data_IF_839281718883
#
_entry.id   IF_839281718883
#
_cell.length_a   1.000
_cell.length_b   1.000
_cell.length_c   1.000
_cell.angle_alpha   90.00
_cell.angle_beta   90.00
_cell.angle_gamma   90.00
#
_symmetry.space_group_name_H-M   'P 1'
#
loop_
_entity.id
_entity.type
_entity.pdbx_description
1 polymer ?
#
# COMPACT_ATOMS: atom_id res chain seq x y z
N UNK A 1 -13.10 -26.09 10.51
CA UNK A 1 -13.16 -27.33 9.62
C UNK A 1 -12.13 -26.64 8.42
N UNK A 2 -12.77 -25.97 7.77
CA UNK A 2 -11.72 -25.26 6.63
C UNK A 2 -10.29 -25.51 7.12
N UNK A 3 -10.01 -24.19 8.25
CA UNK A 3 -8.42 -24.03 8.60
C UNK A 3 -7.34 -25.54 8.92
N UNK A 4 -8.37 -26.31 9.98
CA UNK A 4 -7.54 -27.90 10.18
C UNK A 4 -7.28 -28.41 8.53
N UNK A 5 -8.17 -28.94 7.66
CA UNK A 5 -8.22 -29.53 6.96
C UNK A 5 -7.23 -28.94 5.70
N UNK A 6 -6.81 -27.65 5.77
CA UNK A 6 -5.51 -27.18 5.03
C UNK A 6 -3.87 -27.44 6.18
N UNK A 7 -3.96 -27.37 7.42
CA UNK A 7 -2.86 -27.70 7.99
C UNK A 7 -2.77 -29.21 7.78
N UNK A 8 -3.51 -29.63 7.90
CA UNK A 8 -3.35 -31.79 7.33
C UNK A 8 -2.54 -31.54 5.74
N UNK A 9 -3.11 -31.11 4.95
CA UNK A 9 -2.82 -31.24 3.58
C UNK A 9 -1.64 -30.31 3.77
N UNK A 10 -0.98 -29.46 4.37
CA UNK A 10 0.27 -28.77 4.72
C UNK A 10 1.08 -29.66 5.09
N UNK A 11 0.61 -30.24 5.96
CA UNK A 11 1.59 -31.41 6.53
C UNK A 11 1.80 -32.75 6.25
N UNK A 12 0.98 -33.45 5.59
CA UNK A 12 0.87 -34.06 4.15
C UNK A 12 2.06 -33.72 3.32
N UNK A 13 1.73 -32.69 2.40
CA UNK A 13 2.72 -32.23 1.76
C UNK A 13 3.75 -32.02 2.01
N UNK A 14 4.60 -31.68 3.12
CA UNK A 14 5.49 -31.21 3.67
C UNK A 14 6.17 -32.91 4.08
N UNK A 15 5.23 -33.93 4.40
CA UNK A 15 5.96 -34.92 4.51
C UNK A 15 6.08 -36.11 3.15
N UNK A 16 5.45 -35.13 2.18
CA UNK A 16 5.58 -35.77 0.90
C UNK A 16 6.20 -35.01 -0.25
N UNK A 17 7.36 -34.10 0.60
CA UNK A 17 8.09 -33.13 -0.56
C UNK A 17 7.65 -32.17 -1.39
N UNK A 18 6.25 -32.22 -1.60
CA UNK A 18 4.93 -31.97 -2.41
C UNK A 18 3.93 -30.81 -1.34
N UNK A 19 3.94 -29.17 -1.03
CA UNK A 19 3.33 -28.60 -0.38
C UNK A 19 2.48 -28.05 -1.95
N UNK A 20 1.02 -28.09 -2.02
CA UNK A 20 0.71 -27.90 -3.17
C UNK A 20 -0.84 -27.30 -2.12
N UNK A 21 -1.27 -25.85 -2.93
CA UNK A 21 -2.33 -25.16 -2.56
C UNK A 21 -2.20 -23.64 -2.66
N UNK A 22 -3.43 -23.25 -2.43
CA UNK A 22 -3.62 -21.97 -2.78
C UNK A 22 -3.71 -21.04 -1.84
N UNK A 23 -2.96 -19.69 -1.66
CA UNK A 23 -2.71 -18.47 -1.11
C UNK A 23 -4.11 -17.52 -1.51
N UNK A 24 -4.81 -17.01 -0.59
CA UNK A 24 -5.76 -16.12 -1.08
C UNK A 24 -4.90 -14.75 -0.30
N UNK A 25 -4.42 -14.16 -0.87
CA UNK A 25 -3.76 -12.57 -0.72
C UNK A 25 -4.35 -11.60 -0.90
N UNK A 26 -4.53 -10.87 0.05
CA UNK A 26 -4.90 -8.65 -0.19
C UNK A 26 -3.36 -8.64 -0.50
N UNK A 27 -4.26 -6.92 -1.05
CA UNK A 27 -3.20 -6.10 -0.89
C UNK A 27 -4.29 -4.76 -1.06
N UNK A 28 -3.42 -3.53 -0.61
CA UNK A 28 -3.55 -2.33 -0.68
C UNK A 28 -2.77 -1.54 -2.11
N UNK A 29 -3.23 -1.02 -2.57
CA UNK A 29 -3.51 -0.38 -4.07
C UNK A 29 -1.89 0.10 -4.43
N UNK A 30 -1.22 0.61 -3.28
CA UNK A 30 0.27 0.98 -3.46
C UNK A 30 1.05 -0.07 -3.34
N UNK A 31 0.82 -1.12 -2.35
CA UNK A 31 1.24 -2.32 -2.58
C UNK A 31 1.23 -3.52 -3.59
N UNK A 32 0.22 -3.26 -3.83
CA UNK A 32 -0.22 -4.56 -5.00
C UNK A 32 0.29 -4.22 -6.44
N UNK A 33 0.62 -2.96 -6.69
CA UNK A 33 0.87 -2.61 -8.03
C UNK A 33 2.69 -2.21 -8.29
N UNK A 34 3.50 -1.62 -6.77
CA UNK A 34 4.71 -1.18 -7.07
C UNK A 34 4.93 -1.91 -6.06
N UNK A 35 5.23 -2.95 -5.46
CA UNK A 35 6.35 -3.56 -4.38
C UNK A 35 5.57 -4.98 -4.31
N UNK A 36 4.63 -5.87 -4.13
CA UNK A 36 4.72 -7.22 -4.63
C UNK A 36 4.71 -7.80 -5.39
N UNK A 37 4.21 -7.34 -6.78
CA UNK A 37 4.85 -8.06 -7.91
C UNK A 37 6.12 -8.50 -8.35
N UNK A 38 7.76 -7.98 -7.41
CA UNK A 38 8.58 -8.56 -7.96
C UNK A 38 8.26 -9.85 -6.73
N UNK A 39 8.05 -9.66 -5.46
CA UNK A 39 8.04 -10.47 -4.51
C UNK A 39 7.49 -11.83 -4.71
N UNK A 40 6.15 -11.65 -5.51
CA UNK A 40 5.27 -12.72 -5.90
C UNK A 40 5.57 -13.39 -7.16
N UNK A 41 6.73 -12.72 -8.10
CA UNK A 41 7.77 -13.37 -9.34
C UNK A 41 8.35 -14.46 -8.31
N UNK A 42 9.07 -13.89 -7.53
CA UNK A 42 10.55 -14.75 -6.55
C UNK A 42 9.74 -15.79 -5.98
N UNK A 43 9.05 -15.33 -5.16
CA UNK A 43 7.56 -16.60 -4.50
C UNK A 43 7.66 -18.05 -5.18
N UNK A 44 6.44 -17.48 -6.08
CA UNK A 44 6.25 -18.29 -7.47
C UNK A 44 7.27 -19.30 -8.09
N UNK A 45 8.64 -18.39 -8.50
CA UNK A 45 9.13 -19.03 -9.20
C UNK A 45 10.16 -20.22 -7.97
N UNK A 46 10.29 -19.99 -6.89
CA UNK A 46 10.70 -20.35 -5.44
C UNK A 46 9.86 -21.84 -5.42
N UNK A 47 8.69 -21.70 -5.65
CA UNK A 47 7.14 -22.60 -4.68
C UNK A 47 6.65 -22.68 -5.76
N UNK A 48 7.00 -23.52 -7.45
CA UNK A 48 6.11 -23.26 -8.19
C UNK A 48 4.76 -24.45 -8.20
N UNK A 49 4.40 -25.01 -6.91
CA UNK A 49 3.36 -25.46 -6.23
C UNK A 49 2.44 -25.24 -5.31
N UNK A 50 2.50 -23.69 -4.45
CA UNK A 50 1.46 -22.97 -4.45
C UNK A 50 1.01 -21.86 -5.36
N UNK A 51 -0.35 -22.33 -5.54
CA UNK A 51 -1.19 -21.18 -6.53
C UNK A 51 -1.10 -20.05 -5.44
N UNK A 52 -1.47 -18.43 -5.91
CA UNK A 52 -1.46 -17.35 -5.31
C UNK A 52 -2.84 -17.25 -6.23
N UNK A 53 -3.74 -16.46 -5.03
CA UNK A 53 -4.84 -15.44 -6.05
C UNK A 53 -4.76 -14.14 -5.57
N UNK A 54 -4.49 -13.25 -5.50
CA UNK A 54 -4.17 -12.13 -5.08
C UNK A 54 -5.67 -10.91 -5.54
N UNK A 55 -6.40 -10.13 -4.56
CA UNK A 55 -7.19 -9.33 -4.58
C UNK A 55 -6.20 -7.73 -4.03
N UNK A 56 -7.13 -7.31 -4.56
CA UNK A 56 -6.01 -5.20 -4.56
C UNK A 56 -7.72 -4.59 -4.32
N UNK A 57 -7.52 -3.75 -3.42
CA UNK A 57 -8.67 -2.74 -2.95
C UNK A 57 -8.16 -1.87 -1.96
N UNK A 58 -8.56 -0.93 -1.28
CA UNK A 58 -8.24 0.44 -0.34
C UNK A 58 -8.11 -0.42 0.82
N UNK A 59 -7.25 -0.03 1.67
CA UNK A 59 -7.07 -0.59 3.30
C UNK A 59 -8.18 -1.04 4.00
N UNK A 60 -9.56 -0.26 4.10
CA UNK A 60 -10.24 -0.51 4.63
C UNK A 60 -11.24 -2.11 3.79
N UNK A 61 -11.40 -1.85 3.17
CA UNK A 61 -12.18 -3.09 2.26
C UNK A 61 -11.14 -4.42 2.47
N UNK A 62 -9.21 -4.04 2.37
CA UNK A 62 -8.61 -5.52 2.19
C UNK A 62 -8.60 -5.99 3.81
N UNK A 63 -8.92 -5.03 4.89
CA UNK A 63 -9.07 -5.03 6.53
C UNK A 63 -10.47 -6.19 6.96
N UNK A 64 -11.30 -5.70 6.02
CA UNK A 64 -12.70 -6.03 6.32
C UNK A 64 -12.72 -7.53 5.32
N UNK A 65 -11.96 -7.64 4.37
CA UNK A 65 -11.77 -9.30 3.92
C UNK A 65 -10.93 -10.08 4.36
N UNK A 66 -9.59 -9.51 5.04
CA UNK A 66 -9.28 -10.10 6.31
C UNK A 66 -10.31 -10.79 7.65
N UNK A 67 -10.92 -9.50 8.42
CA UNK A 67 -11.69 -10.08 9.32
C UNK A 67 -13.37 -11.32 8.84
N UNK A 68 -13.22 -11.04 7.53
CA UNK A 68 -14.17 -12.26 6.89
C UNK A 68 -13.98 -13.32 6.61
N UNK A 69 -12.69 -13.76 6.91
CA UNK A 69 -11.64 -14.77 6.38
C UNK A 69 -11.85 -15.07 5.18
N UNK A 70 -11.82 -13.84 3.92
CA UNK A 70 -11.89 -14.26 2.64
C UNK A 70 -10.53 -14.25 1.91
N UNK A 71 -9.32 -13.67 2.75
CA UNK A 71 -8.18 -13.60 2.95
C UNK A 71 -7.19 -14.49 4.14
N UNK A 72 -6.49 -14.79 3.89
CA UNK A 72 -5.43 -15.63 4.68
C UNK A 72 -4.60 -14.47 5.12
N UNK A 73 -3.55 -14.00 4.44
CA UNK A 73 -2.79 -12.89 4.47
C UNK A 73 -2.93 -11.77 3.51
N UNK A 74 -2.66 -10.51 4.27
CA UNK A 74 -2.94 -9.29 3.03
C UNK A 74 -1.69 -8.07 3.38
N UNK A 75 -1.20 -7.14 2.66
CA UNK A 75 0.03 -5.96 3.23
C UNK A 75 -0.98 -4.94 2.72
N UNK A 76 -0.92 -4.16 3.64
CA UNK A 76 -1.84 -2.58 3.72
C UNK A 76 -0.75 -1.85 4.10
N UNK A 77 -1.18 -0.29 4.12
CA UNK A 77 -0.76 1.05 4.51
C UNK A 77 -1.84 1.32 5.31
N UNK A 78 -1.03 2.11 6.54
CA UNK A 78 -2.09 2.55 7.69
C UNK A 78 -1.80 2.71 8.60
N UNK A 79 -2.37 2.93 9.77
CA UNK A 79 -2.32 2.92 11.15
C UNK A 79 -3.00 1.52 11.76
N UNK A 80 -2.25 0.83 12.60
CA UNK A 80 -2.83 -0.06 13.15
C UNK A 80 -4.02 -0.41 14.30
N UNK A 81 -5.64 -0.42 13.21
CA UNK A 81 -6.90 0.05 14.07
C UNK A 81 -7.52 -0.70 14.86
N UNK A 82 -7.43 -2.20 13.97
CA UNK A 82 -8.30 -3.36 14.30
C UNK A 82 -7.90 -4.29 15.30
N UNK A 83 -8.88 -4.65 16.39
CA UNK A 83 -8.23 -5.33 17.48
C UNK A 83 -7.89 -6.86 17.06
N UNK A 84 -8.64 -7.49 16.14
CA UNK A 84 -8.69 -8.56 15.70
C UNK A 84 -8.12 -9.11 14.62
N UNK A 85 -7.41 -7.71 14.45
CA UNK A 85 -6.41 -8.02 13.31
C UNK A 85 -4.48 -8.13 13.64
N UNK A 86 -3.92 -8.82 13.76
CA UNK A 86 -2.44 -8.78 13.93
C UNK A 86 -1.54 -8.01 12.29
N UNK A 87 -0.79 -6.51 12.92
CA UNK A 87 -0.06 -6.00 12.47
C UNK A 87 1.57 -6.22 12.76
N UNK A 88 1.86 -6.91 11.59
CA UNK A 88 3.31 -6.89 11.50
C UNK A 88 4.12 -5.94 10.86
N UNK A 89 5.33 -5.01 10.97
CA UNK A 89 5.74 -3.51 10.18
C UNK A 89 6.49 -5.04 9.00
N UNK A 90 6.60 -4.17 7.48
CA UNK A 90 7.23 -4.57 6.65
C UNK A 90 7.92 -3.44 6.02
N UNK A 91 7.79 -2.75 5.39
CA UNK A 91 8.42 -1.90 4.99
C UNK A 91 8.26 -0.55 5.34
N UNK A 92 9.20 0.58 5.30
CA UNK A 92 8.93 2.13 5.55
C UNK A 92 8.87 2.96 4.12
N UNK A 93 8.00 3.84 3.87
CA UNK A 93 7.71 4.40 2.91
C UNK A 93 7.29 5.70 3.55
N UNK A 94 7.43 6.49 2.06
CA UNK A 94 7.84 8.13 2.58
C UNK A 94 6.03 8.73 1.10
N UNK A 95 5.56 9.65 2.23
CA UNK A 95 4.55 10.24 0.74
C UNK A 95 5.07 11.67 0.72
N UNK A 96 5.03 11.91 -0.90
CA UNK A 96 6.07 13.06 -1.15
C UNK A 96 4.62 13.63 -1.93
N UNK A 97 5.00 15.16 -2.08
CA UNK A 97 4.19 16.13 -2.79
C UNK A 97 5.09 15.80 -4.20
N UNK A 98 4.07 15.78 -5.29
CA UNK A 98 4.15 15.57 -6.90
C UNK A 98 3.03 16.38 -7.39
N UNK A 99 3.70 17.31 -8.82
CA UNK A 99 2.68 17.53 -9.97
C UNK A 99 3.56 17.26 -11.04
N UNK A 100 3.35 17.45 -12.45
CA UNK A 100 3.86 17.16 -13.77
C UNK A 100 4.65 18.19 -13.75
N UNK A 101 5.86 17.91 -14.56
CA UNK A 101 7.19 18.77 -14.47
C UNK A 101 7.15 20.11 -15.20
N UNK A 102 6.07 20.08 -16.22
CA UNK A 102 5.89 21.82 -16.61
C UNK A 102 5.09 22.27 -15.70
N UNK A 103 4.40 22.17 -14.58
CA UNK A 103 3.46 23.20 -13.95
C UNK A 103 4.41 24.09 -13.27
N UNK A 104 4.10 25.38 -13.31
CA UNK A 104 4.71 26.53 -13.19
C UNK A 104 4.55 26.83 -11.24
N UNK A 105 5.67 26.09 -10.68
CA UNK A 105 5.90 25.95 -9.08
C UNK A 105 7.25 26.03 -9.03
N UNK A 106 7.48 26.63 -7.72
CA UNK A 106 8.84 26.44 -7.35
C UNK A 106 9.19 25.38 -6.40
N UNK A 107 10.40 24.44 -6.46
CA UNK A 107 10.27 23.06 -6.04
C UNK A 107 10.31 23.20 -4.52
N UNK A 108 10.43 23.94 -3.94
CA UNK A 108 10.26 24.37 -2.21
C UNK A 108 9.44 25.38 -1.73
N UNK A 109 8.20 25.30 -0.79
CA UNK A 109 6.75 26.13 -0.85
C UNK A 109 7.12 26.07 0.29
N UNK A 110 6.52 27.02 1.15
CA UNK A 110 5.45 27.58 2.20
C UNK A 110 4.14 26.74 2.93
N UNK A 111 4.03 26.61 3.79
CA UNK A 111 3.04 26.12 4.48
C UNK A 111 1.86 27.10 3.33
N UNK A 112 1.62 28.22 3.45
CA UNK A 112 0.85 29.09 3.23
C UNK A 112 0.31 28.91 1.48
N UNK A 113 1.17 28.35 0.89
CA UNK A 113 1.38 28.18 -0.62
C UNK A 113 0.58 26.47 -1.01
N UNK A 114 1.32 26.07 -0.01
CA UNK A 114 1.04 24.54 -0.08
C UNK A 114 -0.86 24.50 0.22
N UNK A 115 -1.35 25.56 1.15
CA UNK A 115 -2.94 25.08 1.49
C UNK A 115 -3.48 25.88 -0.27
N UNK A 116 -3.09 26.69 -0.87
CA UNK A 116 -3.43 27.14 -1.89
C UNK A 116 -3.32 26.33 -3.22
N UNK A 117 -2.55 25.40 -2.98
CA UNK A 117 -2.76 24.12 -4.22
C UNK A 117 -3.73 23.57 -4.63
N UNK A 118 -3.94 23.09 -5.86
CA UNK A 118 -4.95 22.62 -6.49
C UNK A 118 -4.71 21.09 -6.22
N UNK A 119 -5.85 19.82 -5.30
CA UNK A 119 -5.19 18.64 -4.99
C UNK A 119 -6.24 17.70 -5.27
N UNK A 120 -5.90 16.77 -5.67
CA UNK A 120 -5.89 15.20 -6.28
C UNK A 120 -5.74 14.31 -5.62
N UNK A 121 -6.78 14.00 -4.47
CA UNK A 121 -6.81 13.13 -3.10
C UNK A 121 -7.13 11.28 -3.55
N UNK A 122 -7.02 10.54 -2.84
CA UNK A 122 -7.60 9.36 -3.05
C UNK A 122 -8.93 9.27 -2.06
N UNK A 123 -9.63 8.41 -2.13
CA UNK A 123 -10.56 8.05 -1.60
C UNK A 123 -10.25 8.11 0.48
N UNK A 124 -11.75 8.04 0.79
CA UNK A 124 -12.07 7.73 1.91
C UNK A 124 -11.00 6.39 2.70
N UNK A 125 -11.66 5.60 2.30
CA UNK A 125 -10.93 3.85 2.59
C UNK A 125 -9.85 3.65 2.29
N UNK A 126 -8.78 4.72 1.81
CA UNK A 126 -7.29 4.54 1.77
C UNK A 126 -6.52 4.72 2.60
N UNK A 127 -5.79 3.73 2.86
CA UNK A 127 -4.60 4.14 3.89
C UNK A 127 -3.97 5.36 3.85
N UNK A 128 -3.66 5.56 2.25
CA UNK A 128 -2.68 6.98 2.27
C UNK A 128 -3.58 8.25 2.79
N UNK A 129 -4.87 7.97 2.13
CA UNK A 129 -5.13 9.69 2.89
C UNK A 129 -5.36 9.54 3.99
N UNK A 130 -5.89 8.04 5.12
CA UNK A 130 -5.54 8.32 6.14
C UNK A 130 -4.11 9.01 6.62
N UNK A 131 -3.17 8.70 6.34
CA UNK A 131 -1.86 8.90 6.84
C UNK A 131 -1.58 10.35 6.40
N UNK A 132 -2.01 11.00 5.18
CA UNK A 132 -1.82 12.33 4.78
C UNK A 132 -2.87 13.63 5.87
N UNK A 133 -3.65 12.58 5.94
CA UNK A 133 -4.88 13.29 6.91
C UNK A 133 -4.43 14.06 8.17
N UNK A 134 -4.17 12.87 8.73
CA UNK A 134 -3.28 12.79 10.05
C UNK A 134 -1.85 13.89 10.19
N UNK A 135 -0.62 13.09 9.13
CA UNK A 135 0.13 14.10 9.32
C UNK A 135 -0.29 15.81 9.11
N UNK A 136 -1.02 15.49 8.10
CA UNK A 136 -1.18 17.67 8.17
C UNK A 136 -2.60 17.93 9.04
N UNK A 137 -3.19 17.50 10.11
CA UNK A 137 -4.00 17.38 11.23
C UNK A 137 -2.64 17.99 12.40
N UNK A 138 -1.35 17.11 12.32
CA UNK A 138 -0.47 17.25 13.50
C UNK A 138 0.29 18.42 12.47
N UNK A 139 0.57 19.09 11.53
CA UNK A 139 1.09 20.08 10.80
C UNK A 139 0.55 21.29 11.15
N UNK A 140 -1.25 21.42 11.55
CA UNK A 140 -1.74 22.38 12.37
C UNK A 140 -2.83 22.30 10.53
N UNK A 141 -2.83 21.59 9.72
CA UNK A 141 -3.78 21.98 8.24
C UNK A 141 -4.48 21.17 8.47
N UNK A 142 -5.71 21.52 8.05
CA UNK A 142 -7.33 20.50 8.00
C UNK A 142 -7.24 20.50 6.56
N UNK A 143 -7.51 18.97 6.34
CA UNK A 143 -7.13 18.48 4.79
C UNK A 143 -8.47 19.24 4.05
N UNK A 144 -9.72 19.75 4.87
CA UNK A 144 -10.88 19.90 4.50
C UNK A 144 -10.46 21.27 3.80
N UNK A 145 -9.81 22.11 4.13
CA UNK A 145 -9.49 23.26 3.98
C UNK A 145 -8.74 23.52 2.41
N UNK A 146 -8.23 22.42 2.09
CA UNK A 146 -7.59 22.37 0.73
C UNK A 146 -8.54 22.18 -0.22
N UNK A 147 -7.99 22.73 -1.49
CA UNK A 147 -8.57 22.83 -2.52
C UNK A 147 -8.24 21.26 -3.46
N UNK A 148 -9.75 20.69 -3.04
CA UNK A 148 -9.68 19.26 -3.99
C UNK A 148 -10.47 19.10 -5.25
N UNK A 149 -9.46 19.32 -5.96
CA UNK A 149 -10.49 19.15 -7.68
C UNK A 149 -10.58 17.73 -7.71
N UNK A 150 -10.61 16.52 -7.06
CA UNK A 150 -11.13 15.47 -7.69
C UNK A 150 -10.37 14.62 -6.89
N UNK A 151 -11.23 13.63 -6.81
CA UNK A 151 -11.00 12.17 -5.67
C UNK A 151 -11.22 10.97 -6.69
N UNK A 152 -9.67 10.19 -6.49
CA UNK A 152 -9.67 9.42 -7.70
C UNK A 152 -9.36 7.97 -6.50
N UNK A 153 -9.94 6.57 -6.73
CA UNK A 153 -9.52 5.26 -6.04
C UNK A 153 -8.36 4.85 -7.15
N UNK A 154 -7.51 5.21 -7.60
CA UNK A 154 -6.39 4.43 -8.53
C UNK A 154 -5.74 5.73 -8.05
N UNK A 155 -3.99 4.84 -7.66
CA UNK A 155 -2.76 5.95 -7.57
C UNK A 155 -2.63 6.16 -9.40
N UNK A 156 -3.03 5.17 -10.23
CA UNK A 156 -2.41 5.38 -11.34
C UNK A 156 -3.41 6.58 -11.98
N UNK A 157 -4.39 6.08 -12.02
CA UNK A 157 -5.20 7.27 -12.25
C UNK A 157 -5.06 8.31 -11.53
N UNK A 158 -4.43 8.82 -10.58
CA UNK A 158 -3.98 10.35 -10.32
C UNK A 158 -2.57 10.78 -11.16
N UNK A 159 -1.49 9.78 -10.73
CA UNK A 159 -0.70 9.52 -11.80
C UNK A 159 -0.67 10.86 -13.57
N UNK A 160 -1.89 9.86 -14.19
CA UNK A 160 -2.04 10.28 -15.55
C UNK A 160 -3.10 11.36 -15.23
N UNK A 161 -3.67 11.91 -14.35
CA UNK A 161 -4.59 12.64 -13.96
C UNK A 161 -3.30 14.17 -14.21
N UNK A 162 -2.47 13.90 -13.35
CA UNK A 162 -1.66 14.57 -13.06
C UNK A 162 -0.61 15.44 -14.30
N UNK A 163 -0.52 14.05 -15.23
CA UNK A 163 0.24 14.60 -16.59
C UNK A 163 -0.22 15.54 -17.37
N UNK A 164 -1.59 15.81 -17.07
CA UNK A 164 -2.66 16.44 -17.86
C UNK A 164 -3.36 17.74 -17.38
N UNK A 165 -2.96 17.76 -15.91
CA UNK A 165 -3.08 19.21 -14.75
C UNK A 165 -2.38 19.57 -14.41
N UNK A 166 -2.45 21.18 -13.66
CA UNK A 166 -1.38 21.44 -12.74
C UNK A 166 -2.18 21.53 -11.71
N UNK A 167 -2.42 20.09 -11.20
CA UNK A 167 -2.68 19.41 -9.88
C UNK A 167 -1.40 18.91 -9.17
N UNK A 168 -1.71 18.72 -7.98
CA UNK A 168 -0.59 18.43 -6.82
C UNK A 168 -1.18 17.20 -6.42
N UNK A 169 -0.46 15.87 -6.07
CA UNK A 169 -1.04 14.91 -5.45
C UNK A 169 0.36 14.26 -4.33
N UNK A 170 -0.51 13.98 -3.20
CA UNK A 170 0.66 13.48 -1.90
C UNK A 170 0.64 11.61 -2.28
N UNK A 171 1.46 10.90 -2.64
CA UNK A 171 1.72 10.12 -3.33
C UNK A 171 3.15 8.94 -2.72
N UNK A 172 2.69 7.69 -2.81
CA UNK A 172 3.48 7.32 -2.02
C UNK A 172 5.13 7.53 -3.08
N UNK A 173 6.33 7.63 -2.34
CA UNK A 173 7.65 7.35 -3.33
C UNK A 173 7.72 6.29 -4.08
N UNK A 174 7.20 4.97 -3.35
CA UNK A 174 7.64 4.18 -4.41
C UNK A 174 6.54 4.07 -5.83
N UNK A 175 5.32 4.75 -5.93
CA UNK A 175 4.66 4.78 -7.00
C UNK A 175 4.99 6.12 -7.89
N UNK A 176 5.68 6.46 -7.78
CA UNK A 176 5.81 7.64 -9.07
C UNK A 176 7.54 7.95 -8.98
N UNK A 177 8.06 6.76 -8.61
CA UNK A 177 9.65 6.67 -8.78
C UNK A 177 9.96 6.55 -10.35
N UNK A 178 8.95 5.59 -11.32
CA UNK A 178 9.08 5.77 -12.46
C UNK A 178 8.74 7.28 -13.10
N UNK A 179 8.01 7.92 -13.03
CA UNK A 179 7.63 9.26 -13.88
C UNK A 179 9.05 10.00 -13.61
N UNK A 180 9.42 10.16 -12.14
CA UNK A 180 10.70 11.24 -11.19
C UNK A 180 11.70 10.67 -12.41
N UNK A 181 12.23 9.63 -12.46
CA UNK A 181 13.30 9.03 -13.19
C UNK A 181 13.19 9.46 -14.59
N UNK A 182 11.90 9.27 -15.35
CA UNK A 182 12.01 9.76 -16.50
C UNK A 182 11.72 11.34 -16.65
N UNK A 183 11.72 12.12 -15.40
CA UNK A 183 11.21 13.44 -15.96
C UNK A 183 9.92 14.37 -16.21
N UNK A 184 9.22 13.20 -16.45
CA UNK A 184 7.66 13.44 -16.15
C UNK A 184 6.82 14.10 -15.13
N UNK A 185 7.09 13.31 -13.69
CA UNK A 185 6.99 14.48 -12.55
C UNK A 185 8.09 14.63 -11.81
N UNK A 186 7.48 16.07 -11.20
CA UNK A 186 8.48 16.49 -10.27
C UNK A 186 8.27 16.65 -8.66
N UNK A 187 9.35 16.21 -7.87
CA UNK A 187 8.88 16.63 -6.52
C UNK A 187 8.72 18.32 -5.72
N UNK A 188 8.19 18.44 -5.15
CA UNK A 188 7.36 19.71 -4.53
C UNK A 188 8.34 18.96 -3.08
N UNK A 189 9.11 20.23 -2.45
CA UNK A 189 9.37 20.28 -1.00
C UNK A 189 8.69 20.94 -0.40
N UNK A 190 8.38 20.94 0.87
CA UNK A 190 7.57 21.61 1.84
C UNK A 190 9.07 21.41 3.19
N UNK A 191 8.91 23.14 3.35
CA UNK A 191 9.54 23.04 4.87
C UNK A 191 8.72 22.39 5.92
N UNK A 192 8.98 21.12 6.74
CA UNK A 192 8.44 21.10 7.62
C UNK A 192 7.55 19.86 7.35
N UNK A 193 7.04 19.72 6.51
CA UNK A 193 6.17 18.61 6.29
C UNK A 193 7.13 17.56 5.73
N UNK A 194 7.01 16.49 6.33
CA UNK A 194 7.95 14.75 6.26
C UNK A 194 6.57 13.98 6.18
N UNK A 195 5.97 13.05 5.83
CA UNK A 195 5.42 12.62 5.85
C UNK A 195 5.93 11.21 5.63
N UNK A 196 5.91 10.17 6.82
CA UNK A 196 6.31 8.53 6.90
C UNK A 196 5.27 7.84 7.00
N UNK A 197 5.27 6.67 6.80
CA UNK A 197 4.21 5.30 7.17
C UNK A 197 5.27 4.20 7.31
N UNK A 198 4.63 3.13 7.59
CA UNK A 198 4.94 2.08 7.63
C UNK A 198 3.87 1.37 6.81
N UNK A 199 4.22 0.56 6.14
CA UNK A 199 3.32 -0.79 5.10
C UNK A 199 3.52 -1.77 6.28
N UNK A 200 2.75 -2.58 6.06
CA UNK A 200 2.17 -3.65 7.35
C UNK A 200 1.94 -5.58 6.35
N UNK A 201 2.19 -6.39 6.99
CA UNK A 201 1.61 -7.43 6.53
C UNK A 201 0.55 -7.83 7.65
N UNK A 202 -0.82 -8.39 7.13
CA UNK A 202 -2.17 -8.47 8.42
C UNK A 202 -2.57 -9.60 8.27
N UNK A 203 -2.82 -10.53 9.41
CA UNK A 203 -3.42 -11.63 9.42
C UNK A 203 -4.59 -11.52 10.47
N UNK A 204 -5.29 -12.58 10.69
CA UNK A 204 -6.20 -12.30 11.65
C UNK A 204 -6.03 -12.56 12.99
N UNK A 205 -6.50 -11.98 14.15
CA UNK A 205 -5.81 -12.87 15.15
C UNK A 205 -5.36 -14.43 15.43
N UNK A 206 -4.66 -15.04 15.98
CA UNK A 206 -4.35 -16.44 15.83
C UNK A 206 -2.79 -16.57 14.92
N UNK A 207 -2.73 -17.77 14.87
CA UNK A 207 -2.06 -19.04 14.59
C UNK A 207 -2.34 -18.15 13.11
N UNK A 208 -1.39 -17.62 11.83
CA UNK A 208 -1.70 -17.95 10.48
C UNK A 208 -1.25 -19.14 9.79
N UNK A 209 -2.20 -19.31 8.57
CA UNK A 209 -2.60 -20.48 8.03
C UNK A 209 -1.04 -20.32 7.40
N UNK A 210 -0.46 -21.79 7.10
CA UNK A 210 0.68 -22.38 6.48
C UNK A 210 1.51 -21.93 5.49
N UNK A 211 0.46 -21.64 4.27
CA UNK A 211 0.59 -20.91 3.25
C UNK A 211 0.82 -19.88 3.67
N UNK A 212 0.43 -18.99 4.37
CA UNK A 212 0.49 -17.42 4.45
C UNK A 212 1.52 -17.14 5.43
N UNK A 213 1.43 -18.25 6.55
CA UNK A 213 2.77 -18.02 7.02
C UNK A 213 4.31 -18.49 6.17
N UNK A 214 4.05 -19.35 5.03
CA UNK A 214 5.78 -19.36 4.53
C UNK A 214 5.26 -18.37 3.39
N UNK A 215 4.75 -18.04 3.26
CA UNK A 215 4.86 -16.55 2.27
C UNK A 215 4.78 -15.01 3.18
N UNK A 216 4.76 -15.02 4.10
CA UNK A 216 5.36 -13.75 5.10
C UNK A 216 6.26 -13.85 5.76
N UNK A 217 7.28 -15.27 6.03
CA UNK A 217 8.28 -15.10 6.36
C UNK A 217 9.29 -15.07 5.24
N UNK A 218 8.85 -15.34 3.69
CA UNK A 218 9.57 -15.28 2.57
C UNK A 218 9.54 -13.95 2.27
N UNK A 219 8.57 -13.01 2.46
CA UNK A 219 8.30 -11.37 2.19
C UNK A 219 9.59 -10.87 3.60
N UNK A 220 9.01 -11.28 4.43
CA UNK A 220 10.13 -10.68 5.34
C UNK A 220 11.98 -10.24 5.21
N UNK A 221 11.83 -12.03 4.63
CA UNK A 221 13.61 -12.11 4.10
C UNK A 221 14.11 -11.66 2.77
N UNK A 222 13.07 -10.55 2.16
CA UNK A 222 13.40 -10.45 1.15
C UNK A 222 13.56 -8.28 1.05
N UNK A 223 13.46 -8.00 2.90
CA UNK A 223 13.66 -6.51 3.32
C UNK A 223 15.17 -6.80 2.80
N UNK A 224 15.19 -5.90 1.30
CA UNK A 224 16.82 -5.28 1.69
C UNK A 224 16.92 -3.43 1.18
#
# INVERSE_FOLDING_TARGET
LIQREREINYEIGKMRMSIKGTLYLGASTTLSQYILPEVLARFTTRHPQISISMSSGNTDQIEHEILAGNLQLAFIEGNPSQPDIHYIPYIRDEIVLVTAKDTPVEENISPEKFIQLPFVFREKGSGTYHIIRKHLKEAGIDINHLTNRLVLGSTEGIKHYLLHSDCFALLSIYSVREELSAGKLKLIEMNDLCIHRMFYIIHRQGEPDPYARRFMEFALNQKK
#
